data_IF_156081487280
#
_entry.id   IF_156081487280
#
_cell.length_a   1.000
_cell.length_b   1.000
_cell.length_c   1.000
_cell.angle_alpha   90.00
_cell.angle_beta   90.00
_cell.angle_gamma   90.00
#
_symmetry.space_group_name_H-M   'P 1'
#
loop_
_entity.id
_entity.type
_entity.pdbx_description
1 polymer ?
#
# COMPACT_ATOMS: atom_id res chain seq x y z
N UNK A 1 -19.79 1.46 -24.67
CA UNK A 1 -20.72 3.44 -24.57
C UNK A 1 -22.13 3.15 -24.94
N UNK A 2 -22.64 3.27 -23.26
CA UNK A 2 -24.41 3.45 -23.58
C UNK A 2 -24.48 4.56 -24.04
N UNK A 3 -25.19 5.00 -25.23
CA UNK A 3 -25.94 6.51 -25.64
C UNK A 3 -26.92 6.31 -24.53
N UNK A 4 -27.19 7.60 -23.51
CA UNK A 4 -28.38 7.93 -22.76
C UNK A 4 -29.28 9.19 -23.31
N UNK A 5 -30.29 8.75 -23.56
CA UNK A 5 -30.87 10.70 -23.66
C UNK A 5 -31.38 10.74 -22.44
N UNK A 6 -31.32 12.10 -21.77
CA UNK A 6 -31.55 12.79 -21.12
C UNK A 6 -32.42 13.48 -21.69
N UNK A 7 -33.53 13.66 -20.57
CA UNK A 7 -34.81 14.35 -20.77
C UNK A 7 -35.04 15.69 -19.93
N UNK A 8 -34.86 16.63 -20.63
CA UNK A 8 -35.08 18.04 -19.81
C UNK A 8 -36.19 18.72 -20.53
N UNK A 9 -36.97 19.99 -19.69
CA UNK A 9 -38.26 20.44 -19.97
C UNK A 9 -37.97 21.04 -21.21
N UNK A 10 -36.87 21.68 -21.63
CA UNK A 10 -36.27 21.94 -23.15
C UNK A 10 -36.26 21.04 -23.89
N UNK A 11 -36.48 20.08 -23.98
CA UNK A 11 -36.18 18.79 -25.07
C UNK A 11 -35.07 17.81 -24.76
N UNK A 12 -35.73 16.28 -25.66
CA UNK A 12 -34.27 15.33 -25.38
C UNK A 12 -33.27 15.47 -25.81
N UNK A 13 -31.77 15.74 -24.83
CA UNK A 13 -30.77 15.43 -25.43
C UNK A 13 -29.91 13.87 -25.35
N UNK A 14 -28.71 13.80 -26.63
CA UNK A 14 -28.51 12.48 -26.22
C UNK A 14 -26.99 12.97 -25.74
N UNK A 15 -26.51 11.88 -24.31
CA UNK A 15 -25.60 12.23 -23.58
C UNK A 15 -25.20 10.66 -23.91
N UNK A 16 -23.58 11.37 -24.06
CA UNK A 16 -23.14 10.02 -24.01
C UNK A 16 -22.13 9.99 -22.77
N UNK A 17 -22.01 8.66 -21.60
CA UNK A 17 -21.63 8.72 -20.14
C UNK A 17 -20.64 7.70 -20.57
N UNK A 18 -19.11 7.64 -20.00
CA UNK A 18 -18.24 7.06 -19.60
C UNK A 18 -18.25 6.96 -17.95
N UNK A 19 -18.55 6.02 -17.58
CA UNK A 19 -17.89 5.62 -16.28
C UNK A 19 -16.67 4.84 -16.52
N UNK A 20 -15.62 5.57 -15.75
CA UNK A 20 -14.38 5.24 -15.16
C UNK A 20 -14.15 4.70 -13.68
N UNK A 21 -14.26 3.29 -13.85
CA UNK A 21 -14.24 3.09 -12.48
C UNK A 21 -12.41 2.76 -11.73
N UNK A 22 -11.96 3.90 -11.05
CA UNK A 22 -10.33 3.47 -10.95
C UNK A 22 -10.48 3.18 -8.92
N UNK A 23 -10.09 1.96 -9.28
CA UNK A 23 -9.47 0.48 -8.12
C UNK A 23 -8.22 1.19 -8.01
N UNK A 24 -8.21 1.98 -6.45
CA UNK A 24 -6.51 2.28 -6.20
C UNK A 24 -6.30 1.07 -5.87
N UNK A 25 -5.20 0.50 -6.60
CA UNK A 25 -4.18 -0.41 -5.73
C UNK A 25 -3.39 0.03 -4.90
N UNK A 26 -3.79 -0.20 -3.64
CA UNK A 26 -3.91 -0.03 -2.15
C UNK A 26 -2.45 -1.05 -1.78
N UNK A 27 -2.33 -2.27 -2.33
CA UNK A 27 -1.82 -3.24 -1.69
C UNK A 27 -0.48 -3.20 -1.46
N UNK A 28 0.40 -2.14 -2.60
CA UNK A 28 1.92 -0.95 -2.39
C UNK A 28 1.94 -0.73 -1.05
N UNK A 29 1.16 0.24 -1.18
CA UNK A 29 0.64 1.43 0.19
C UNK A 29 0.76 0.55 1.60
N UNK A 30 -0.02 -0.75 1.78
CA UNK A 30 -0.47 -1.31 2.56
C UNK A 30 1.05 -2.12 3.20
N UNK A 31 1.47 -3.03 1.93
CA UNK A 31 2.37 -3.75 2.18
C UNK A 31 3.49 -2.82 3.36
N UNK A 32 3.86 -1.91 2.21
CA UNK A 32 4.83 -0.58 2.36
C UNK A 32 4.56 0.03 3.96
N UNK A 33 3.88 0.09 4.57
CA UNK A 33 3.35 0.91 5.97
C UNK A 33 2.93 -0.37 7.24
N UNK A 34 2.47 -1.34 6.65
CA UNK A 34 1.99 -2.51 7.63
C UNK A 34 2.75 -2.93 7.89
N UNK A 35 4.10 -3.27 6.88
CA UNK A 35 5.30 -4.28 7.31
C UNK A 35 6.31 -3.46 7.83
N UNK A 36 6.62 -2.31 8.38
CA UNK A 36 7.35 -1.85 9.24
C UNK A 36 6.69 -1.97 10.63
N UNK A 37 5.55 -1.44 10.42
CA UNK A 37 4.60 -1.11 11.58
C UNK A 37 4.31 -3.08 12.34
N UNK A 38 4.56 -3.96 11.84
CA UNK A 38 4.28 -5.54 12.08
C UNK A 38 6.11 -5.53 12.62
N UNK A 39 6.91 -5.16 12.42
CA UNK A 39 8.18 -5.17 12.67
C UNK A 39 8.44 -4.42 13.98
N UNK A 40 7.71 -3.53 14.03
CA UNK A 40 8.01 -2.71 15.45
C UNK A 40 7.16 -3.11 16.11
N UNK A 41 6.05 -4.06 16.06
CA UNK A 41 5.28 -4.56 17.28
C UNK A 41 6.27 -5.86 17.63
N UNK A 42 6.63 -6.63 16.62
CA UNK A 42 8.01 -7.62 17.02
C UNK A 42 8.86 -7.45 17.89
N UNK A 43 9.60 -6.48 16.95
CA UNK A 43 10.97 -5.96 18.17
C UNK A 43 10.28 -5.91 19.54
N UNK A 44 9.04 -5.06 19.47
CA UNK A 44 8.96 -4.66 20.94
C UNK A 44 8.51 -6.32 21.61
N UNK A 45 7.88 -7.26 21.36
CA UNK A 45 7.76 -8.30 22.55
C UNK A 45 9.43 -8.82 22.35
N UNK A 46 9.97 -9.03 21.44
CA UNK A 46 11.09 -9.89 21.27
C UNK A 46 11.93 -9.10 22.29
N UNK A 47 11.92 -7.58 21.94
CA UNK A 47 12.66 -7.09 23.55
C UNK A 47 12.92 -7.26 24.88
N UNK A 48 11.61 -7.84 25.07
CA UNK A 48 11.53 -8.89 25.99
C UNK A 48 12.30 -9.95 26.38
N UNK A 49 11.77 -10.70 25.28
CA UNK A 49 12.81 -11.91 25.01
C UNK A 49 14.33 -12.41 24.68
N UNK A 50 14.91 -11.29 24.23
CA UNK A 50 16.05 -11.01 24.11
C UNK A 50 17.09 -10.33 24.91
N UNK A 51 17.05 -9.98 26.04
CA UNK A 51 17.78 -9.61 27.24
C UNK A 51 19.14 -10.70 27.57
N UNK A 52 19.34 -11.83 27.04
CA UNK A 52 20.06 -12.79 27.03
C UNK A 52 21.37 -13.15 26.47
N UNK A 53 20.92 -13.16 24.83
CA UNK A 53 21.58 -14.30 23.55
C UNK A 53 21.98 -13.83 22.22
N UNK A 54 23.12 -12.87 21.96
CA UNK A 54 24.04 -12.83 21.16
C UNK A 54 23.18 -12.90 19.42
N UNK A 55 21.80 -13.21 19.31
CA UNK A 55 20.88 -12.50 18.10
C UNK A 55 20.21 -11.39 17.67
N UNK A 56 20.86 -10.46 18.43
CA UNK A 56 19.68 -9.44 18.31
C UNK A 56 20.66 -8.36 16.81
N UNK A 57 21.84 -9.04 16.53
CA UNK A 57 22.20 -8.37 14.95
C UNK A 57 21.84 -8.80 13.69
N UNK A 58 21.70 -9.97 14.13
CA UNK A 58 21.04 -10.65 12.60
C UNK A 58 19.26 -10.10 12.18
N UNK A 59 18.41 -10.18 13.80
CA UNK A 59 17.33 -9.91 13.89
C UNK A 59 17.28 -8.50 12.51
N UNK A 60 18.23 -7.18 13.39
CA UNK A 60 18.36 -5.97 13.29
C UNK A 60 18.61 -5.66 11.82
N UNK A 61 19.76 -6.72 11.69
CA UNK A 61 20.02 -6.30 9.69
C UNK A 61 19.29 -6.95 8.49
N UNK A 62 18.32 -7.96 9.10
CA UNK A 62 17.32 -8.53 8.59
C UNK A 62 16.47 -7.47 8.38
N UNK A 63 15.93 -7.09 8.96
CA UNK A 63 14.83 -5.60 9.27
C UNK A 63 15.39 -4.57 8.17
N UNK A 64 16.71 -4.24 8.46
CA UNK A 64 17.03 -3.05 7.39
C UNK A 64 17.41 -3.65 6.68
N UNK A 65 17.62 -4.88 6.09
CA UNK A 65 17.54 -5.09 4.59
C UNK A 65 16.02 -5.17 3.96
N UNK A 66 15.11 -5.32 3.97
CA UNK A 66 14.02 -5.53 4.04
C UNK A 66 13.86 -4.08 3.99
N UNK A 67 13.52 -3.19 5.11
CA UNK A 67 13.05 -1.69 5.10
C UNK A 67 14.26 -1.14 3.13
N UNK A 68 15.58 -2.14 3.05
CA UNK A 68 16.72 -1.01 1.95
C UNK A 68 15.72 -1.38 0.80
N UNK A 69 15.56 -2.59 0.65
CA UNK A 69 14.68 -3.35 -0.53
C UNK A 69 13.38 -2.59 -1.10
N UNK A 70 12.24 -1.94 0.13
CA UNK A 70 11.01 -1.53 0.00
C UNK A 70 11.73 -0.08 -0.34
N UNK A 71 12.59 0.60 0.32
CA UNK A 71 12.90 2.13 -0.21
C UNK A 71 13.23 1.81 -1.90
N UNK A 72 13.75 0.72 -2.49
CA UNK A 72 14.49 0.68 -3.34
C UNK A 72 13.37 0.54 -4.32
N UNK A 73 12.40 -0.40 -4.03
CA UNK A 73 11.50 -0.76 -5.19
C UNK A 73 10.41 0.97 -4.93
N UNK A 74 10.12 1.44 -4.29
CA UNK A 74 9.60 2.63 -4.15
C UNK A 74 10.10 3.83 -4.93
N UNK A 75 11.64 3.32 -4.90
CA UNK A 75 12.18 4.93 -5.55
C UNK A 75 12.65 4.55 -7.02
N UNK A 76 12.50 3.05 -7.58
CA UNK A 76 12.06 2.71 -9.05
C UNK A 76 10.96 2.77 -9.01
N UNK A 77 9.99 2.60 -8.19
CA UNK A 77 8.72 2.95 -9.04
C UNK A 77 8.71 3.73 -9.61
N UNK A 78 8.78 4.62 -10.54
CA UNK A 78 8.36 5.57 -11.85
C UNK A 78 7.45 5.16 -12.19
#
# INVERSE_FOLDING_TARGET
MRKIRAIFVMGEYSRLVSYFLFKRNIGFYIIQIYLPSILIVVISWVSFWLSRDATPARVALGVTTVLTMTTLMTTTNK
#
